data_IF_768203619881
#
_entry.id   IF_768203619881
#
_cell.length_a   1.000
_cell.length_b   1.000
_cell.length_c   1.000
_cell.angle_alpha   90.00
_cell.angle_beta   90.00
_cell.angle_gamma   90.00
#
_symmetry.space_group_name_H-M   'P 1'
#
loop_
_entity.id
_entity.type
_entity.pdbx_description
1 polymer ?
#
# COMPACT_ATOMS: atom_id res chain seq x y z
N UNK A 1 6.94 -5.41 -21.39
CA UNK A 1 7.39 -4.59 -20.31
C UNK A 1 6.10 -4.95 -19.42
N UNK A 2 6.20 -4.50 -17.75
CA UNK A 2 5.10 -4.71 -16.85
C UNK A 2 5.08 -3.22 -16.76
N UNK A 3 3.70 -2.77 -16.18
CA UNK A 3 3.66 -1.50 -15.71
C UNK A 3 2.85 -1.90 -14.40
N UNK A 4 2.66 -1.00 -13.76
CA UNK A 4 2.10 -0.63 -12.11
C UNK A 4 1.78 1.03 -12.37
N UNK A 5 0.68 1.40 -11.43
CA UNK A 5 0.21 2.25 -10.82
C UNK A 5 0.10 2.72 -9.45
N UNK A 6 1.27 3.54 -9.63
CA UNK A 6 1.40 4.31 -8.22
C UNK A 6 0.81 5.31 -7.71
N UNK A 7 -0.43 4.66 -6.87
CA UNK A 7 -1.43 5.47 -6.08
C UNK A 7 -0.91 6.59 -4.80
N UNK A 8 0.04 6.01 -4.81
CA UNK A 8 0.56 6.77 -3.32
C UNK A 8 -0.21 6.81 -1.78
N UNK A 9 0.41 7.82 -1.18
CA UNK A 9 -0.58 8.05 0.07
C UNK A 9 -1.58 9.34 0.15
N UNK A 10 -1.96 10.05 0.86
CA UNK A 10 -3.31 11.21 0.78
C UNK A 10 -3.28 11.97 1.99
N UNK A 11 -3.25 13.01 2.50
CA UNK A 11 -3.18 13.79 3.90
C UNK A 11 -4.20 14.12 3.93
N UNK A 12 -5.25 14.85 3.43
CA UNK A 12 -6.55 15.56 3.01
C UNK A 12 -7.83 14.57 2.85
N UNK A 13 -7.46 13.55 2.10
CA UNK A 13 -8.68 12.91 1.22
C UNK A 13 -8.06 11.50 0.07
N UNK A 14 -9.10 10.76 -0.43
CA UNK A 14 -8.74 10.09 -1.45
C UNK A 14 -8.48 10.52 -2.59
N UNK A 15 -7.81 9.95 -3.83
CA UNK A 15 -7.51 10.47 -5.27
C UNK A 15 -8.87 10.42 -5.67
N UNK A 16 -9.13 11.12 -6.02
CA UNK A 16 -10.97 11.34 -6.87
C UNK A 16 -10.66 10.52 -7.45
N UNK A 17 -11.47 9.42 -8.08
CA UNK A 17 -11.63 8.55 -9.19
C UNK A 17 -10.82 7.66 -9.44
N UNK A 18 -10.01 7.16 -7.87
CA UNK A 18 -9.07 6.23 -7.89
C UNK A 18 -9.63 4.78 -8.31
N UNK A 19 -10.77 4.64 -8.03
CA UNK A 19 -11.80 3.18 -8.16
C UNK A 19 -11.72 2.86 -9.81
N UNK A 20 -11.94 4.15 -10.65
CA UNK A 20 -11.97 4.13 -11.91
C UNK A 20 -11.12 3.55 -12.69
N UNK A 21 -10.11 4.71 -12.73
CA UNK A 21 -8.46 4.98 -12.65
C UNK A 21 -7.64 3.09 -12.29
N UNK A 22 -7.94 2.66 -11.25
CA UNK A 22 -7.58 1.02 -11.18
C UNK A 22 -8.41 0.49 -12.02
N UNK A 23 -9.57 0.00 -12.35
CA UNK A 23 -10.37 -0.37 -13.10
C UNK A 23 -9.71 -0.55 -14.72
N UNK A 24 -9.38 0.73 -14.84
CA UNK A 24 -9.12 1.23 -16.63
C UNK A 24 -7.40 0.73 -16.41
N UNK A 25 -6.33 1.06 -15.25
CA UNK A 25 -5.37 0.18 -15.57
C UNK A 25 -5.29 -1.56 -15.41
N UNK A 26 -6.24 -1.95 -14.50
CA UNK A 26 -6.56 -3.79 -15.19
C UNK A 26 -6.88 -3.84 -16.34
N UNK A 27 -8.14 -3.09 -17.17
CA UNK A 27 -8.61 -3.44 -18.63
C UNK A 27 -7.28 -3.49 -19.52
N UNK A 28 -6.83 -2.15 -19.32
CA UNK A 28 -5.68 -1.89 -19.96
C UNK A 28 -4.25 -2.75 -19.57
N UNK A 29 -4.42 -3.21 -18.97
CA UNK A 29 -3.08 -4.65 -19.03
C UNK A 29 -2.33 -4.09 -17.71
N UNK A 30 -2.49 -3.14 -17.00
CA UNK A 30 -1.40 -2.93 -15.58
C UNK A 30 -0.98 -4.60 -15.25
N UNK A 31 0.12 -4.35 -15.08
CA UNK A 31 0.38 -5.65 -14.24
C UNK A 31 0.12 -5.68 -12.26
N UNK A 32 0.35 -4.36 -11.97
CA UNK A 32 0.00 -4.32 -10.40
C UNK A 32 -0.78 -2.74 -10.56
N UNK A 33 -0.99 -2.59 -8.83
CA UNK A 33 -1.20 -1.56 -8.09
C UNK A 33 -0.77 -0.98 -7.18
N UNK A 34 -0.56 0.03 -6.61
CA UNK A 34 0.40 0.38 -5.58
C UNK A 34 0.02 1.71 -4.87
N UNK A 35 0.03 1.39 -3.43
CA UNK A 35 -0.07 2.53 -2.67
C UNK A 35 0.70 2.75 -1.73
N UNK A 36 0.78 3.37 -0.70
CA UNK A 36 1.92 4.02 -0.14
C UNK A 36 1.31 4.33 1.53
N UNK A 37 2.57 4.80 2.33
CA UNK A 37 2.11 5.54 3.63
C UNK A 37 3.09 6.07 4.29
N UNK A 38 2.64 7.38 4.48
CA UNK A 38 3.72 8.47 4.83
C UNK A 38 3.32 9.11 6.06
N UNK A 39 2.76 10.18 5.79
CA UNK A 39 1.41 11.36 6.31
C UNK A 39 -0.06 11.53 5.88
N UNK A 40 -0.60 10.99 7.13
CA UNK A 40 -1.61 10.56 6.46
C UNK A 40 -2.56 9.13 6.31
N UNK A 41 -2.98 8.83 4.52
CA UNK A 41 -3.33 7.57 5.04
C UNK A 41 -2.27 6.32 5.34
N UNK A 42 -2.63 5.23 5.59
CA UNK A 42 -2.18 4.09 5.41
C UNK A 42 -2.08 3.41 4.26
N UNK A 43 -1.00 1.93 3.73
CA UNK A 43 -0.78 1.63 2.86
C UNK A 43 -1.99 0.51 2.29
N UNK A 44 -2.22 0.09 3.74
CA UNK A 44 -3.43 -1.37 3.36
C UNK A 44 -4.80 -1.36 3.22
N UNK A 45 -5.27 -0.30 3.56
CA UNK A 45 -6.78 -0.26 4.22
C UNK A 45 -7.36 0.10 2.61
N UNK A 46 -6.76 1.21 2.04
CA UNK A 46 -7.17 1.81 0.52
C UNK A 46 -6.88 0.48 -0.42
N UNK A 47 -5.97 -0.25 -0.62
CA UNK A 47 -5.02 -0.77 -1.12
C UNK A 47 -6.47 -2.48 -1.30
N UNK A 48 -6.69 -2.76 -0.04
CA UNK A 48 -7.86 -3.34 0.29
C UNK A 48 -8.79 -3.09 -0.55
N UNK A 49 -9.45 -1.61 0.11
CA UNK A 49 -10.70 -1.34 -0.73
C UNK A 49 -10.50 -1.22 -1.70
N UNK A 50 -10.13 -1.03 -2.72
CA UNK A 50 -9.60 -0.28 -4.09
C UNK A 50 -9.93 -1.86 -4.74
N UNK A 51 -8.43 -2.93 -4.24
CA UNK A 51 -8.31 -4.75 -4.59
C UNK A 51 -10.05 -4.91 -4.64
N UNK A 52 -10.62 -4.76 -4.22
CA UNK A 52 -11.70 -5.52 -3.76
C UNK A 52 -12.48 -5.41 -5.41
N UNK A 53 -12.84 -4.25 -5.97
CA UNK A 53 -13.35 -4.48 -7.10
C UNK A 53 -12.36 -4.90 -8.57
N UNK A 54 -11.07 -5.66 -8.26
CA UNK A 54 -10.15 -5.99 -8.77
C UNK A 54 -9.99 -7.37 -8.74
N UNK A 55 -9.59 -8.42 -10.21
CA UNK A 55 -9.73 -9.28 -10.31
C UNK A 55 -8.45 -10.24 -10.85
N UNK A 56 -7.41 -9.35 -11.42
CA UNK A 56 -6.12 -9.59 -12.06
C UNK A 56 -5.06 -8.71 -11.46
N UNK A 57 -5.31 -7.60 -11.38
CA UNK A 57 -3.68 -6.57 -11.18
C UNK A 57 -3.04 -6.91 -9.59
N UNK A 58 -1.96 -6.99 -9.13
CA UNK A 58 -1.53 -7.06 -8.28
C UNK A 58 -1.54 -5.91 -6.89
N UNK A 59 -1.57 -6.43 -6.28
CA UNK A 59 -2.23 -5.35 -5.17
C UNK A 59 -0.50 -5.29 -4.35
N UNK A 60 0.27 -4.23 -4.60
CA UNK A 60 1.00 -3.76 -3.56
C UNK A 60 1.32 -2.56 -2.75
N UNK A 61 2.46 -2.59 -2.10
CA UNK A 61 2.79 -1.58 -1.22
C UNK A 61 4.04 -0.79 -1.97
N UNK A 62 4.22 -0.03 -1.86
CA UNK A 62 4.83 0.85 -2.37
C UNK A 62 5.73 2.32 -1.31
N UNK A 63 5.82 2.52 -0.30
CA UNK A 63 5.79 1.34 0.35
C UNK A 63 5.27 1.24 1.91
N UNK A 64 4.91 -0.06 2.75
CA UNK A 64 4.46 0.29 3.92
C UNK A 64 5.51 0.07 4.71
N UNK A 65 5.57 0.95 6.04
CA UNK A 65 6.50 1.62 7.05
C UNK A 65 6.34 0.59 8.20
N UNK A 66 8.25 0.18 8.18
CA UNK A 66 8.19 -0.71 9.29
C UNK A 66 7.84 -0.42 10.48
N UNK A 67 7.87 0.92 10.88
CA UNK A 67 8.08 1.81 11.55
C UNK A 67 6.31 1.65 12.47
N UNK A 68 5.07 1.45 11.35
CA UNK A 68 3.76 2.33 11.54
C UNK A 68 3.12 1.07 12.27
N UNK A 69 3.58 -0.19 12.33
CA UNK A 69 2.84 -1.03 13.09
C UNK A 69 4.26 -2.43 13.46
N UNK A 70 3.85 -3.14 14.68
CA UNK A 70 4.83 -4.31 14.95
C UNK A 70 4.84 -5.48 14.13
N UNK A 71 5.57 -5.68 13.85
CA UNK A 71 6.37 -6.86 12.93
C UNK A 71 4.88 -7.99 12.37
N UNK A 72 4.63 -8.75 13.77
CA UNK A 72 3.80 -9.17 13.58
C UNK A 72 2.07 -8.63 12.76
N UNK A 73 1.84 -7.72 13.14
CA UNK A 73 0.80 -6.83 12.74
C UNK A 73 0.88 -6.75 11.36
N UNK A 74 2.30 -6.30 10.90
CA UNK A 74 2.84 -6.13 9.33
C UNK A 74 2.17 -7.36 8.72
N UNK A 75 2.67 -8.63 8.89
CA UNK A 75 2.85 -9.66 8.01
C UNK A 75 1.07 -10.41 8.41
N UNK A 76 -0.04 -10.18 9.68
CA UNK A 76 -1.13 -10.43 9.52
C UNK A 76 -1.75 -9.79 8.38
N UNK A 77 -1.54 -8.42 8.08
CA UNK A 77 -2.39 -7.17 7.44
C UNK A 77 -1.44 -8.04 5.74
N UNK A 78 -0.51 -8.47 5.55
CA UNK A 78 -0.03 -8.54 3.92
C UNK A 78 -0.74 -10.23 3.77
N UNK A 79 -0.48 -10.85 4.95
CA UNK A 79 -1.55 -12.36 4.69
C UNK A 79 -2.74 -12.17 4.13
N UNK A 80 -3.33 -11.98 5.11
CA UNK A 80 -4.91 -11.07 5.11
C UNK A 80 -5.11 -10.71 3.54
N UNK A 81 -4.17 -9.41 3.79
CA UNK A 81 -4.74 -9.19 1.77
C UNK A 81 -4.24 -10.07 0.97
N UNK A 82 -3.35 -10.96 0.70
CA UNK A 82 -2.73 -12.15 -0.12
C UNK A 82 -3.71 -12.97 -0.20
N UNK A 83 -4.38 -13.76 1.17
CA UNK A 83 -5.41 -14.55 1.11
C UNK A 83 -6.86 -13.51 0.34
N UNK A 84 -7.68 -12.85 0.76
CA UNK A 84 -8.32 -12.27 0.30
C UNK A 84 -8.15 -11.72 -1.26
N UNK A 85 -7.03 -11.37 -2.11
CA UNK A 85 -7.02 -11.07 -3.31
C UNK A 85 -6.33 -12.44 -4.05
N UNK A 86 -6.65 -13.66 -3.54
CA UNK A 86 -6.24 -14.79 -3.98
C UNK A 86 -5.21 -14.66 -4.65
N UNK A 87 -4.10 -14.68 -3.37
CA UNK A 87 -2.54 -14.61 -3.94
C UNK A 87 -2.17 -13.67 -5.28
N UNK A 88 -2.40 -12.27 -4.71
CA UNK A 88 -2.36 -11.21 -5.44
C UNK A 88 -1.03 -9.95 -5.30
N UNK A 89 -0.73 -10.12 -3.23
CA UNK A 89 -0.24 -9.35 -2.57
C UNK A 89 1.11 -9.23 -2.98
N UNK A 90 1.38 -8.28 -3.24
CA UNK A 90 2.85 -7.98 -3.50
C UNK A 90 3.48 -7.21 -2.12
N UNK A 91 4.38 -7.20 -0.99
CA UNK A 91 4.93 -6.50 -0.18
C UNK A 91 5.98 -5.72 -0.10
N UNK A 92 6.01 -4.36 -0.13
CA UNK A 92 6.97 -3.36 -0.05
C UNK A 92 7.19 -2.99 1.22
N UNK A 93 8.47 -2.92 1.72
CA UNK A 93 8.65 -2.57 3.02
C UNK A 93 9.61 -1.10 3.00
N UNK A 94 9.37 -0.58 3.94
CA UNK A 94 10.27 0.63 3.82
C UNK A 94 10.72 1.45 5.27
N UNK A 95 12.47 1.74 5.83
CA UNK A 95 12.65 2.23 6.95
C UNK A 95 12.33 3.55 7.14
N UNK A 96 11.77 4.47 5.96
CA UNK A 96 11.22 6.11 5.95
C UNK A 96 12.41 6.90 6.64
N UNK A 97 12.33 7.86 7.23
CA UNK A 97 13.69 8.84 7.93
C UNK A 97 12.55 9.37 9.44
N UNK A 98 13.65 9.53 9.96
CA UNK A 98 13.66 10.40 11.56
C UNK A 98 12.33 10.86 11.58
N UNK A 99 12.03 11.87 10.59
CA UNK A 99 10.82 13.04 10.54
C UNK A 99 9.51 12.06 10.76
N UNK A 100 9.10 11.21 9.95
CA UNK A 100 7.98 10.19 10.15
C UNK A 100 8.09 9.37 10.96
N UNK A 101 9.11 8.66 11.28
CA UNK A 101 9.19 7.53 12.43
C UNK A 101 9.23 8.34 13.77
N UNK A 102 9.72 9.32 13.94
CA UNK A 102 10.15 9.95 15.26
C UNK A 102 8.83 11.01 15.51
N UNK A 103 8.52 11.99 14.50
CA UNK A 103 7.79 12.95 14.52
C UNK A 103 6.33 12.69 14.25
N UNK A 104 6.37 11.63 13.76
CA UNK A 104 4.71 10.71 13.17
C UNK A 104 4.17 9.81 14.19
N UNK A 105 5.17 8.63 13.93
CA UNK A 105 4.79 7.56 14.39
C UNK A 105 5.06 6.96 16.17
N UNK A 106 5.85 8.29 16.34
CA UNK A 106 6.59 8.51 17.65
C UNK A 106 7.34 7.15 18.40
N UNK A 107 7.80 6.33 17.57
CA UNK A 107 8.81 5.92 17.72
C UNK A 107 10.32 6.21 17.24
N UNK A 108 11.22 4.88 17.88
CA UNK A 108 12.26 5.81 17.87
C UNK A 108 13.23 5.51 16.55
N UNK A 109 13.84 6.33 15.90
CA UNK A 109 14.54 5.81 14.77
C UNK A 109 16.63 5.57 15.20
N UNK A 110 16.61 4.40 15.06
CA UNK A 110 17.70 3.75 15.00
C UNK A 110 18.41 3.12 13.95
N UNK A 111 19.54 2.39 14.56
CA UNK A 111 20.14 2.16 12.47
C UNK A 111 18.95 1.37 12.08
N UNK A 112 18.75 1.39 10.73
CA UNK A 112 18.00 0.53 10.22
C UNK A 112 18.18 -1.19 9.99
#
# INVERSE_FOLDING_TARGET
>A
MKLGLQLGYWSRGPIEGARELIATAEEVGFDAVFTAESWGSDAYTPLAWWGAATSRVRLGTAVAQLSARPPTSLAMAALTLDHLSGGRHIIGLGVSGPQVVEGWYGQPFGKP
#
